data_IF_528687381351
#
_entry.id   IF_528687381351
#
_cell.length_a   1.000
_cell.length_b   1.000
_cell.length_c   1.000
_cell.angle_alpha   90.00
_cell.angle_beta   90.00
_cell.angle_gamma   90.00
#
_symmetry.space_group_name_H-M   'P 1'
#
loop_
_entity.id
_entity.type
_entity.pdbx_description
1 polymer ?
#
# COMPACT_ATOMS: atom_id res chain seq x y z
N UNK A 1 -25.42 8.87 25.26
CA UNK A 1 -24.24 10.12 24.74
C UNK A 1 -23.66 10.29 25.37
N UNK A 2 -21.77 10.31 24.59
CA UNK A 2 -20.86 10.17 25.56
C UNK A 2 -20.42 11.32 25.76
N UNK A 3 -19.62 11.94 27.20
CA UNK A 3 -19.69 12.96 27.73
C UNK A 3 -18.64 13.38 27.09
N UNK A 4 -17.43 13.65 25.58
CA UNK A 4 -16.65 13.78 25.24
C UNK A 4 -15.39 13.62 25.97
N UNK A 5 -15.99 12.39 26.61
CA UNK A 5 -14.80 11.57 27.07
C UNK A 5 -14.02 10.71 25.92
N UNK A 6 -12.73 10.79 25.40
CA UNK A 6 -12.22 9.86 24.39
C UNK A 6 -11.17 10.89 24.01
N UNK A 7 -9.83 9.53 23.86
CA UNK A 7 -8.53 10.48 23.00
C UNK A 7 -8.57 9.90 21.70
N UNK A 8 -8.45 11.26 20.30
CA UNK A 8 -8.87 10.70 19.55
C UNK A 8 -7.23 11.04 19.20
N UNK A 9 -6.83 9.77 18.03
CA UNK A 9 -5.44 9.77 17.54
C UNK A 9 -5.47 9.43 15.99
N UNK A 10 -4.85 10.57 15.01
CA UNK A 10 -4.69 10.17 13.67
C UNK A 10 -3.17 8.59 13.42
N UNK A 11 -3.64 7.75 13.50
CA UNK A 11 -2.50 6.28 13.37
C UNK A 11 -2.25 6.84 11.83
N UNK A 12 -0.81 6.36 11.48
CA UNK A 12 -0.15 5.63 10.35
C UNK A 12 -0.90 4.66 10.39
N UNK A 13 -0.37 4.22 8.53
CA UNK A 13 -0.56 2.98 8.34
C UNK A 13 0.41 1.93 9.02
N UNK A 14 1.94 2.50 9.43
CA UNK A 14 3.23 1.72 9.89
C UNK A 14 2.40 1.29 11.51
N UNK A 15 1.91 2.49 11.90
CA UNK A 15 1.56 2.56 13.08
C UNK A 15 0.29 1.40 13.51
N UNK A 16 -0.41 1.48 12.58
CA UNK A 16 -1.60 0.62 12.64
C UNK A 16 -0.80 -0.80 12.60
N UNK A 17 0.09 -1.70 11.82
CA UNK A 17 0.64 -2.75 11.44
C UNK A 17 1.50 -3.09 12.87
N UNK A 18 1.84 -2.07 13.28
CA UNK A 18 2.72 -2.47 14.51
C UNK A 18 2.15 -2.86 15.82
N UNK A 19 0.55 -1.89 15.82
CA UNK A 19 -0.56 -2.39 16.70
C UNK A 19 -1.16 -4.05 16.85
N UNK A 20 -1.01 -4.05 15.12
CA UNK A 20 -1.91 -5.53 14.58
C UNK A 20 -0.67 -6.83 15.02
N UNK A 21 0.95 -6.43 14.91
CA UNK A 21 1.78 -7.15 15.06
C UNK A 21 1.50 -7.64 16.94
N UNK A 22 1.64 -7.11 17.62
CA UNK A 22 1.34 -7.14 19.27
C UNK A 22 0.23 -7.82 19.53
N UNK A 23 -0.92 -7.25 18.96
CA UNK A 23 -2.74 -7.88 19.39
C UNK A 23 -2.53 -9.43 18.62
N UNK A 24 -2.03 -9.46 17.82
CA UNK A 24 -1.38 -10.74 16.77
C UNK A 24 -0.98 -11.77 17.67
N UNK A 25 -0.21 -11.22 18.95
CA UNK A 25 1.28 -12.20 19.70
C UNK A 25 2.31 -12.41 19.32
N UNK A 26 2.92 -11.49 18.11
CA UNK A 26 4.03 -11.75 17.24
C UNK A 26 4.59 -10.69 17.86
N UNK A 27 4.57 -9.93 18.42
CA UNK A 27 5.16 -9.32 19.73
C UNK A 27 4.53 -9.23 20.67
N UNK A 28 5.29 -9.17 22.03
CA UNK A 28 4.59 -9.47 23.51
C UNK A 28 4.22 -7.69 23.91
N UNK A 29 5.25 -6.39 23.43
CA UNK A 29 4.91 -5.46 23.43
C UNK A 29 5.30 -4.27 22.23
N UNK A 30 5.31 -3.40 22.46
CA UNK A 30 5.16 -1.93 21.57
C UNK A 30 4.93 -0.55 21.58
N UNK A 31 5.79 -0.05 21.67
CA UNK A 31 5.72 1.54 21.93
C UNK A 31 6.24 2.46 20.72
N UNK A 32 5.38 3.72 20.94
CA UNK A 32 5.93 4.84 19.91
C UNK A 32 5.43 6.35 20.52
N UNK A 33 6.50 7.27 20.00
CA UNK A 33 5.83 8.28 20.02
C UNK A 33 5.24 9.24 18.73
N UNK A 34 4.01 8.91 19.06
CA UNK A 34 3.27 9.50 17.68
C UNK A 34 2.97 11.26 17.40
N UNK A 35 3.56 11.43 16.46
CA UNK A 35 3.66 13.04 16.53
C UNK A 35 2.33 13.38 15.05
N UNK A 36 1.45 14.30 15.47
CA UNK A 36 0.70 15.10 14.58
C UNK A 36 0.65 16.42 14.74
N UNK A 37 0.77 17.45 13.74
CA UNK A 37 1.06 18.41 13.77
C UNK A 37 2.17 18.83 14.64
N UNK A 38 1.60 19.29 15.72
CA UNK A 38 3.09 20.28 17.07
C UNK A 38 2.38 19.29 18.23
N UNK A 39 1.69 18.58 18.11
CA UNK A 39 1.24 17.23 19.29
C UNK A 39 2.00 16.05 19.20
N UNK A 40 2.43 15.68 20.42
CA UNK A 40 3.27 14.46 20.49
C UNK A 40 2.59 13.47 21.04
N UNK A 41 2.00 12.45 21.30
CA UNK A 41 1.28 11.31 22.19
C UNK A 41 2.32 9.93 22.13
N UNK A 42 2.74 9.92 23.57
CA UNK A 42 3.24 8.28 23.45
C UNK A 42 1.83 7.42 23.31
N UNK A 43 1.95 6.45 22.69
CA UNK A 43 1.65 5.16 22.33
C UNK A 43 2.06 3.45 22.87
N UNK A 44 1.57 3.23 23.67
CA UNK A 44 1.88 1.86 23.37
C UNK A 44 0.76 0.87 24.09
N UNK A 45 1.35 -0.40 23.58
CA UNK A 45 0.50 -1.97 23.88
C UNK A 45 1.49 -2.70 24.36
N UNK A 46 0.86 -3.44 25.40
CA UNK A 46 1.80 -4.70 26.29
C UNK A 46 0.75 -5.15 26.79
N UNK A 47 1.37 -6.81 26.56
CA UNK A 47 0.29 -7.87 26.97
C UNK A 47 0.53 -8.27 28.15
N UNK A 48 -0.60 -8.41 29.29
CA UNK A 48 -0.11 -8.63 30.42
C UNK A 48 -0.71 -10.18 30.55
N UNK A 49 -0.18 -11.22 31.09
CA UNK A 49 -0.07 -12.32 30.74
C UNK A 49 -0.45 -12.93 29.57
N UNK A 50 -1.71 -13.74 29.23
CA UNK A 50 -2.33 -14.64 27.88
C UNK A 50 -3.44 -13.70 27.33
N UNK A 51 -4.31 -12.87 28.12
CA UNK A 51 -5.40 -12.80 28.02
C UNK A 51 -5.78 -11.48 27.77
N UNK A 52 -5.15 -10.68 28.54
CA UNK A 52 -5.05 -9.03 28.96
C UNK A 52 -4.25 -8.45 28.10
N UNK A 53 -4.77 -6.93 27.40
CA UNK A 53 -3.62 -6.03 26.87
C UNK A 53 -3.88 -4.46 27.64
N UNK A 54 -2.81 -4.08 27.73
CA UNK A 54 -2.62 -2.38 28.23
C UNK A 54 -2.42 -1.92 26.99
N UNK A 55 -2.90 -0.75 26.51
CA UNK A 55 -3.43 0.10 25.23
C UNK A 55 -2.94 1.25 25.92
N UNK A 56 -2.30 2.22 26.02
CA UNK A 56 -2.06 3.28 26.81
C UNK A 56 -1.32 4.71 25.10
N UNK A 57 -2.39 5.42 25.82
CA UNK A 57 -2.29 6.92 24.82
C UNK A 57 -2.35 7.69 25.88
N UNK A 58 -1.10 7.94 25.82
CA UNK A 58 -0.62 9.78 26.43
C UNK A 58 -1.23 9.02 27.73
N UNK A 59 -1.95 10.15 28.51
CA UNK A 59 -2.54 9.93 30.09
C UNK A 59 -3.69 9.04 30.13
N UNK A 60 -3.93 8.44 29.00
CA UNK A 60 -4.98 7.44 28.81
C UNK A 60 -4.87 5.83 28.64
N UNK A 61 -4.75 5.40 29.73
CA UNK A 61 -4.65 3.76 29.87
C UNK A 61 -5.94 3.15 29.78
N UNK A 62 -5.95 1.87 29.19
CA UNK A 62 -6.70 1.49 28.88
C UNK A 62 -6.59 -0.33 29.07
N UNK A 63 -7.07 -0.88 29.99
CA UNK A 63 -7.05 -2.26 29.97
C UNK A 63 -7.99 -3.25 29.08
N UNK A 64 -7.52 -4.09 27.99
CA UNK A 64 -8.43 -4.49 27.18
C UNK A 64 -8.86 -5.91 27.25
N UNK A 65 -9.95 -6.32 27.00
CA UNK A 65 -10.47 -8.14 27.80
C UNK A 65 -10.43 -8.48 26.29
N UNK A 66 -9.95 -9.87 26.03
CA UNK A 66 -9.91 -11.09 24.71
C UNK A 66 -11.10 -10.12 23.57
N UNK A 67 -12.63 -9.76 24.04
CA UNK A 67 -13.72 -9.48 23.25
C UNK A 67 -13.08 -7.81 22.61
N UNK A 68 -12.53 -7.54 23.39
CA UNK A 68 -12.07 -5.82 22.77
C UNK A 68 -11.20 -5.92 22.15
N UNK A 69 -10.36 -7.03 22.59
CA UNK A 69 -8.86 -7.16 21.84
C UNK A 69 -9.35 -7.74 20.17
N UNK A 70 -10.61 -8.99 19.99
CA UNK A 70 -10.79 -9.27 19.09
C UNK A 70 -11.61 -8.12 18.02
N UNK A 71 -12.58 -7.01 18.56
CA UNK A 71 -13.18 -6.10 18.29
C UNK A 71 -11.56 -5.01 17.34
N UNK A 72 -10.77 -4.55 18.42
CA UNK A 72 -10.28 -3.58 17.82
C UNK A 72 -9.48 -4.63 16.60
N UNK A 73 -9.22 -5.31 17.03
CA UNK A 73 -8.36 -5.65 15.60
C UNK A 73 -8.75 -6.04 14.63
N UNK A 74 -10.15 -6.54 14.16
CA UNK A 74 -11.05 -6.32 13.24
C UNK A 74 -11.47 -4.85 13.02
N UNK A 75 -11.45 -4.02 13.46
CA UNK A 75 -11.48 -2.82 13.34
C UNK A 75 -9.96 -1.14 12.36
N UNK A 76 -8.72 -2.53 13.24
CA UNK A 76 -8.03 -1.81 12.61
C UNK A 76 -7.43 -2.58 11.35
N UNK A 77 -7.55 -3.69 11.17
CA UNK A 77 -7.80 -5.08 9.69
C UNK A 77 -8.26 -3.81 8.61
N UNK A 78 -9.38 -3.68 9.06
CA UNK A 78 -10.25 -2.93 8.30
C UNK A 78 -10.25 -1.78 7.72
N UNK A 79 -9.69 -0.40 8.72
CA UNK A 79 -8.75 0.51 8.50
C UNK A 79 -7.68 0.50 7.44
N UNK A 80 -6.97 -0.44 7.91
CA UNK A 80 -5.55 -0.67 7.08
C UNK A 80 -6.04 -0.69 5.50
N UNK A 81 -6.91 -1.83 5.32
CA UNK A 81 -7.52 -2.19 4.04
C UNK A 81 -8.49 -0.97 3.48
N UNK A 82 -9.06 -0.48 3.98
CA UNK A 82 -9.46 0.63 3.77
C UNK A 82 -8.20 1.61 2.69
N UNK A 83 -7.84 2.35 3.75
CA UNK A 83 -6.92 3.65 3.89
C UNK A 83 -5.56 2.83 2.79
N UNK A 84 -5.53 1.44 2.40
CA UNK A 84 -4.82 1.15 1.32
C UNK A 84 -5.39 1.06 0.31
N UNK A 85 -6.53 0.74 0.03
CA UNK A 85 -7.84 0.84 -1.07
C UNK A 85 -8.00 2.45 -1.83
N UNK A 86 -7.51 2.92 -0.96
CA UNK A 86 -8.11 4.23 -1.35
C UNK A 86 -7.34 5.45 -1.12
N UNK A 87 -5.95 4.67 -0.59
CA UNK A 87 -4.31 5.52 -1.27
C UNK A 87 -3.88 4.72 -2.50
N UNK A 88 -4.08 3.63 -3.01
CA UNK A 88 -3.43 2.71 -3.90
C UNK A 88 -4.20 2.99 -5.02
N UNK A 89 -6.19 2.90 -5.08
CA UNK A 89 -6.34 2.88 -6.12
C UNK A 89 -6.98 4.28 -6.87
N UNK A 90 -6.51 4.51 -8.36
CA UNK A 90 -6.47 5.55 -8.99
C UNK A 90 -8.52 6.14 -8.73
N UNK A 91 -8.60 7.51 -8.51
CA UNK A 91 -10.07 7.86 -8.28
C UNK A 91 -10.80 7.34 -9.76
N UNK A 92 -10.59 6.95 -10.74
CA UNK A 92 -11.52 6.43 -11.42
C UNK A 92 -11.88 4.98 -11.02
N UNK A 93 -11.73 4.50 -10.33
CA UNK A 93 -12.05 2.94 -9.57
C UNK A 93 -13.03 3.16 -8.30
N UNK A 94 -13.22 4.02 -8.27
CA UNK A 94 -14.25 4.17 -6.69
C UNK A 94 -15.32 3.48 -7.01
N UNK A 95 -15.83 2.78 -6.95
CA UNK A 95 -16.76 1.74 -6.86
C UNK A 95 -17.09 1.18 -4.84
N UNK A 96 -17.97 2.18 -4.72
CA UNK A 96 -18.53 1.96 -3.38
C UNK A 96 -18.80 0.25 -3.29
N UNK A 97 -18.42 -0.34 -2.54
CA UNK A 97 -19.07 -1.72 -2.20
C UNK A 97 -20.90 -1.54 -1.84
N UNK A 98 -21.57 -1.65 -2.84
CA UNK A 98 -23.01 -1.54 -2.68
C UNK A 98 -23.45 -2.79 -2.04
N UNK A 99 -23.81 -2.19 -0.73
CA UNK A 99 -24.73 -3.58 0.30
C UNK A 99 -25.64 -3.33 -0.37
N UNK A 100 -25.81 -4.90 -0.90
CA UNK A 100 -27.23 -5.72 -1.37
C UNK A 100 -27.45 -5.90 -3.06
N UNK A 101 -26.83 -6.95 -3.60
CA UNK A 101 -27.13 -7.72 -4.26
C UNK A 101 -26.79 -9.16 -4.94
N UNK A 102 -28.01 -10.24 -4.88
CA UNK A 102 -27.64 -11.63 -4.85
C UNK A 102 -26.49 -12.04 -6.42
N UNK A 103 -25.75 -13.27 -6.00
CA UNK A 103 -26.03 -13.63 -7.28
C UNK A 103 -24.44 -13.68 -8.07
N UNK A 104 -23.21 -14.69 -8.36
CA UNK A 104 -23.29 -15.74 -8.18
C UNK A 104 -21.99 -16.82 -8.09
N UNK A 105 -22.05 -17.64 -7.09
CA UNK A 105 -21.10 -18.72 -7.31
C UNK A 105 -19.95 -18.84 -8.27
N UNK A 106 -19.45 -19.39 -7.73
CA UNK A 106 -17.60 -20.01 -8.72
C UNK A 106 -16.59 -20.31 -7.95
N UNK A 107 -16.70 -21.53 -7.58
CA UNK A 107 -15.74 -22.67 -6.58
C UNK A 107 -14.77 -22.61 -8.04
N UNK A 108 -13.26 -23.14 -7.24
CA UNK A 108 -12.84 -23.99 -7.38
C UNK A 108 -11.35 -23.42 -7.28
N UNK A 109 -10.30 -24.16 -6.14
CA UNK A 109 -10.30 -25.86 -6.39
C UNK A 109 -9.01 -26.03 -5.03
N UNK A 110 -8.99 -26.46 -3.91
CA UNK A 110 -7.84 -27.11 -3.64
C UNK A 110 -6.59 -28.30 -4.17
N UNK A 111 -6.03 -28.40 -4.31
CA UNK A 111 -4.99 -29.43 -4.45
C UNK A 111 -3.45 -28.99 -3.69
N UNK A 112 -3.49 -30.05 -3.12
CA UNK A 112 -2.34 -30.56 -2.01
C UNK A 112 -1.55 -31.14 -3.28
N UNK A 113 -0.46 -31.45 -3.71
CA UNK A 113 0.65 -32.65 -3.75
C UNK A 113 1.77 -32.13 -3.58
N UNK A 114 2.76 -32.81 -2.74
CA UNK A 114 4.04 -32.71 -2.26
C UNK A 114 5.18 -32.78 -3.48
N UNK A 115 6.10 -32.48 -2.96
CA UNK A 115 7.50 -32.51 -3.04
C UNK A 115 8.82 -31.72 -3.71
N UNK A 116 9.86 -31.57 -3.88
CA UNK A 116 11.11 -31.20 -4.19
C UNK A 116 11.61 -30.33 -5.38
N UNK A 117 12.27 -29.81 -5.28
CA UNK A 117 12.87 -28.57 -5.93
C UNK A 117 12.95 -26.98 -5.84
N UNK A 118 13.70 -26.62 -5.32
CA UNK A 118 14.14 -25.09 -5.00
C UNK A 118 14.46 -24.67 -6.24
N UNK A 119 13.75 -23.59 -7.17
CA UNK A 119 14.32 -23.00 -7.55
C UNK A 119 13.31 -21.14 -7.62
N UNK A 120 14.42 -20.91 -6.61
CA UNK A 120 13.70 -19.02 -6.59
C UNK A 120 14.02 -18.63 -8.24
N UNK A 121 12.66 -18.75 -8.76
CA UNK A 121 12.32 -17.22 -9.88
C UNK A 121 11.62 -16.49 -9.22
N UNK A 122 12.12 -15.20 -8.98
CA UNK A 122 10.72 -14.18 -8.79
C UNK A 122 10.64 -13.59 -9.73
N UNK A 123 9.26 -14.42 -10.62
CA UNK A 123 8.63 -13.73 -11.55
C UNK A 123 7.73 -13.09 -10.35
N UNK A 124 7.80 -12.44 -10.08
CA UNK A 124 7.01 -11.30 -9.67
C UNK A 124 5.88 -10.97 -10.83
N UNK A 125 4.76 -11.62 -10.20
CA UNK A 125 3.38 -11.51 -10.27
C UNK A 125 3.03 -9.87 -10.45
N UNK A 126 3.15 -8.81 -11.04
CA UNK A 126 3.19 -7.74 -11.58
C UNK A 126 1.88 -7.42 -12.17
N UNK A 127 0.95 -7.61 -11.23
CA UNK A 127 -0.56 -7.57 -11.83
C UNK A 127 -0.95 -6.74 -13.59
N UNK A 128 -1.22 -6.93 -14.40
CA UNK A 128 -1.54 -6.40 -15.77
C UNK A 128 -1.40 -5.07 -15.68
N UNK A 129 -1.13 -4.23 -15.31
CA UNK A 129 -1.23 -2.78 -15.35
C UNK A 129 0.33 -2.06 -15.53
N UNK A 130 1.34 -2.57 -15.62
CA UNK A 130 2.35 -1.83 -15.95
C UNK A 130 2.92 -1.85 -17.88
N UNK A 131 3.38 -1.32 -18.38
CA UNK A 131 4.07 -1.34 -19.41
C UNK A 131 5.46 -0.84 -19.93
N UNK A 132 6.65 -1.70 -20.59
CA UNK A 132 7.50 -0.78 -20.91
C UNK A 132 7.46 -0.09 -22.04
N UNK A 133 8.55 0.70 -22.31
CA UNK A 133 8.42 1.69 -22.77
C UNK A 133 10.18 2.05 -22.61
N UNK A 134 10.43 2.85 -24.58
CA UNK A 134 11.96 2.53 -24.60
C UNK A 134 11.93 4.35 -25.27
N UNK A 135 13.16 5.22 -24.77
CA UNK A 135 13.25 6.53 -24.93
C UNK A 135 14.57 7.03 -24.22
N UNK A 136 14.78 8.32 -24.82
CA UNK A 136 15.90 8.77 -24.03
C UNK A 136 15.69 10.38 -23.29
N UNK A 137 16.00 10.32 -22.31
CA UNK A 137 15.94 11.38 -21.48
C UNK A 137 17.16 12.83 -21.86
N UNK A 138 16.57 14.19 -21.69
CA UNK A 138 16.84 14.79 -22.59
C UNK A 138 16.38 16.39 -21.90
N UNK A 139 15.71 16.04 -20.65
CA UNK A 139 16.05 16.96 -19.59
C UNK A 139 15.07 16.39 -18.59
N UNK A 140 15.24 17.06 -16.86
CA UNK A 140 14.89 17.04 -15.88
C UNK A 140 14.21 17.93 -15.48
N UNK A 141 13.08 17.43 -14.44
CA UNK A 141 12.27 18.70 -13.04
C UNK A 141 12.40 17.85 -12.00
N UNK A 142 12.12 18.83 -10.84
CA UNK A 142 12.45 18.11 -9.46
C UNK A 142 11.32 16.76 -9.61
N UNK A 143 10.26 17.33 -10.28
CA UNK A 143 9.09 15.88 -10.25
C UNK A 143 8.95 15.38 -11.53
N UNK A 144 9.25 16.19 -13.04
CA UNK A 144 9.30 14.93 -14.14
C UNK A 144 10.72 14.75 -14.58
N UNK A 145 10.77 13.70 -15.84
CA UNK A 145 11.23 13.47 -16.68
C UNK A 145 10.92 13.59 -18.40
N UNK A 146 11.99 14.65 -18.64
CA UNK A 146 11.50 14.61 -20.39
C UNK A 146 12.23 13.87 -21.23
N UNK A 147 11.31 12.73 -21.61
CA UNK A 147 11.93 11.22 -22.54
C UNK A 147 11.18 11.43 -24.09
N UNK A 148 12.95 11.91 -24.83
CA UNK A 148 12.13 11.53 -26.29
C UNK A 148 11.66 10.06 -26.95
N UNK A 149 11.07 9.77 -27.60
CA UNK A 149 10.27 8.48 -27.49
C UNK A 149 10.75 7.76 -29.27
N UNK A 150 10.68 7.15 -29.85
CA UNK A 150 11.04 6.48 -30.89
C UNK A 150 10.46 7.84 -31.84
N UNK A 151 9.17 8.22 -31.95
CA UNK A 151 8.25 8.93 -32.51
C UNK A 151 8.61 10.39 -32.72
N UNK A 152 9.80 11.12 -32.73
CA UNK A 152 10.40 12.01 -31.96
C UNK A 152 10.09 13.36 -31.31
N UNK A 153 9.10 12.54 -30.56
CA UNK A 153 8.06 13.71 -29.65
C UNK A 153 8.58 13.75 -28.51
N UNK A 154 8.56 14.52 -27.92
CA UNK A 154 9.05 14.50 -26.82
C UNK A 154 7.89 14.71 -25.26
N UNK A 155 8.07 13.51 -24.38
CA UNK A 155 6.84 13.66 -23.25
C UNK A 155 7.46 13.75 -22.05
N UNK A 156 6.75 14.83 -21.19
CA UNK A 156 7.08 14.93 -19.62
C UNK A 156 6.31 13.21 -18.96
N UNK A 157 7.37 12.52 -18.07
CA UNK A 157 6.61 11.38 -17.83
C UNK A 157 7.63 11.73 -16.11
N UNK A 158 6.27 11.71 -14.93
CA UNK A 158 6.36 12.05 -13.64
C UNK A 158 7.01 11.10 -13.30
N UNK A 159 8.44 11.61 -12.30
CA UNK A 159 8.84 10.06 -11.47
C UNK A 159 8.63 9.17 -10.48
N UNK A 160 7.16 9.81 -10.24
CA UNK A 160 6.53 8.96 -9.41
C UNK A 160 6.25 7.29 -10.17
N UNK A 161 5.65 7.49 -11.58
CA UNK A 161 5.12 6.73 -11.93
C UNK A 161 5.59 5.93 -13.30
N UNK A 162 7.50 6.29 -12.86
CA UNK A 162 8.62 5.27 -13.52
C UNK A 162 8.90 4.03 -12.34
N UNK A 163 9.08 3.38 -12.67
CA UNK A 163 8.98 2.53 -11.84
C UNK A 163 10.48 1.24 -12.01
N UNK A 164 10.65 1.61 -13.07
CA UNK A 164 12.48 1.41 -13.05
C UNK A 164 13.27 2.29 -12.87
N UNK A 165 14.84 2.02 -12.46
CA UNK A 165 15.40 2.74 -12.25
C UNK A 165 16.10 3.58 -13.85
N UNK A 166 16.63 4.47 -13.62
CA UNK A 166 16.81 5.33 -14.58
C UNK A 166 18.13 5.92 -14.64
N UNK A 167 18.71 6.63 -15.73
CA UNK A 167 20.27 6.81 -15.41
C UNK A 167 19.91 8.62 -16.71
N UNK A 168 19.74 9.78 -15.87
CA UNK A 168 20.03 10.70 -16.42
C UNK A 168 21.07 11.42 -16.96
N UNK A 169 22.41 11.30 -16.60
CA UNK A 169 23.81 10.93 -17.06
C UNK A 169 24.32 10.51 -18.72
N UNK A 170 23.15 9.13 -18.89
CA UNK A 170 23.48 8.99 -20.02
C UNK A 170 22.51 8.75 -20.86
N UNK A 171 23.06 10.07 -21.76
CA UNK A 171 22.15 10.70 -23.14
C UNK A 171 21.28 9.12 -24.05
N UNK A 172 21.51 7.81 -23.54
CA UNK A 172 21.51 7.02 -24.35
C UNK A 172 20.09 6.49 -23.99
N UNK A 173 19.58 5.53 -25.43
CA UNK A 173 18.64 5.21 -25.12
C UNK A 173 18.05 3.86 -23.56
N UNK A 174 17.06 4.40 -23.33
CA UNK A 174 16.85 3.19 -21.60
C UNK A 174 15.67 2.55 -21.69
N UNK A 175 15.04 1.81 -20.91
CA UNK A 175 13.82 0.95 -21.57
C UNK A 175 13.30 1.27 -20.07
N UNK A 176 11.86 2.04 -19.64
CA UNK A 176 11.51 2.75 -19.09
C UNK A 176 9.85 1.64 -18.65
N UNK A 177 10.11 1.30 -17.45
CA UNK A 177 8.88 0.40 -16.79
C UNK A 177 7.78 1.60 -16.11
N UNK A 178 7.25 1.88 -17.13
CA UNK A 178 5.56 2.73 -16.60
C UNK A 178 4.09 2.34 -16.63
N UNK A 179 3.57 2.91 -15.75
CA UNK A 179 2.28 2.63 -15.69
C UNK A 179 1.27 2.71 -16.82
N UNK A 180 0.31 1.33 -17.25
CA UNK A 180 -0.27 1.27 -18.66
C UNK A 180 -0.80 2.63 -18.98
N UNK A 181 -1.97 3.06 -18.06
CA UNK A 181 -2.87 3.89 -18.12
C UNK A 181 -1.94 5.53 -18.69
N UNK A 182 -0.77 5.77 -18.06
CA UNK A 182 -0.50 6.88 -19.09
C UNK A 182 -0.01 6.50 -20.16
N UNK A 183 0.78 5.67 -20.74
CA UNK A 183 0.48 4.97 -21.89
C UNK A 183 -0.52 5.71 -22.78
N UNK A 184 -1.57 4.49 -22.16
CA UNK A 184 -2.81 4.90 -23.17
C UNK A 184 -3.36 5.97 -23.44
N UNK A 185 -3.06 7.27 -21.37
CA UNK A 185 -3.91 8.64 -21.72
C UNK A 185 -3.15 9.74 -22.88
N UNK A 186 -1.82 9.37 -22.71
CA UNK A 186 -0.83 10.10 -23.50
C UNK A 186 -0.73 9.88 -25.48
N UNK A 187 -1.31 8.25 -25.61
CA UNK A 187 -1.46 7.83 -27.00
C UNK A 187 -0.14 7.30 -27.61
N UNK A 188 0.20 7.02 -26.64
CA UNK A 188 1.86 6.43 -26.39
C UNK A 188 1.79 4.86 -26.75
N UNK A 189 0.80 4.74 -27.03
CA UNK A 189 0.64 2.56 -27.13
C UNK A 189 1.91 2.85 -28.35
N UNK A 190 2.75 2.20 -27.94
CA UNK A 190 3.81 1.41 -28.92
C UNK A 190 3.34 1.16 -29.37
N UNK A 191 3.32 0.84 -31.05
CA UNK A 191 2.65 -0.55 -32.23
C UNK A 191 3.46 -0.82 -31.77
N UNK A 192 3.23 -2.46 -31.36
CA UNK A 192 4.22 -3.24 -32.32
C UNK A 192 4.16 -3.62 -33.21
N UNK A 193 5.31 -3.00 -33.78
CA UNK A 193 5.33 -3.67 -35.04
C UNK A 193 5.93 -5.35 -35.50
N UNK A 194 5.30 -5.87 -35.22
CA UNK A 194 4.90 -7.10 -36.80
C UNK A 194 4.87 -8.29 -36.28
#
# INVERSE_FOLDING_TARGET
>A
MSNGEGKTIKCGLEEIVMMLEVLNKKKKTWSTVHSFKEEKTPISINWEGDSKVWFNVGDYPKMLSFTQIEILKLLLNHILEEKIIFSTVPDTNKSYPNSGSKGNTGILEQNKNSDDGLTIQEELNLGKNLKKMEGSIVGETDKALRVTIENGEDIWIPKSIIKSQYDVETKSKQSFVVDSWFLEKNNLLVQTVK
#
